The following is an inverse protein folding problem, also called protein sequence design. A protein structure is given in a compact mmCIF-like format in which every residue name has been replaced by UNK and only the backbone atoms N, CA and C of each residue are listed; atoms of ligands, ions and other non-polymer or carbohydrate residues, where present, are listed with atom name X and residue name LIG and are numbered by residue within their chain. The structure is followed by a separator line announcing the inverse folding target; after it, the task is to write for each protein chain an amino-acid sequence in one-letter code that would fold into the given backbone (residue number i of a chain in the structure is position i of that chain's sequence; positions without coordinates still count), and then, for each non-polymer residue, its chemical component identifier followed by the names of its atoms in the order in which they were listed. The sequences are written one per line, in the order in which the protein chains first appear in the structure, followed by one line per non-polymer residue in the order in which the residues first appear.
data_IF_041932717901
#
_entry.id   IF_041932717901
#
_cell.length_a   1.000
_cell.length_b   1.000
_cell.length_c   1.000
_cell.angle_alpha   90.00
_cell.angle_beta   90.00
_cell.angle_gamma   90.00
#
_symmetry.space_group_name_H-M   'P 1'
#
loop_
_entity.id
_entity.type
_entity.pdbx_description
1 polymer ?
#
# COMPACT_ATOMS: atom_id res chain seq x y z
N UNK A 1 -23.86 -52.92 -34.83
CA UNK A 1 -23.37 -54.03 -34.84
C UNK A 1 -23.86 -55.29 -35.25
N UNK A 2 -25.30 -55.84 -34.72
CA UNK A 2 -25.62 -56.78 -35.18
C UNK A 2 -26.37 -57.11 -36.73
N UNK A 3 -26.78 -55.81 -37.06
CA UNK A 3 -27.24 -55.79 -38.42
C UNK A 3 -26.30 -55.97 -39.75
N UNK A 4 -25.41 -55.37 -39.37
CA UNK A 4 -24.23 -54.99 -40.33
C UNK A 4 -23.06 -56.49 -40.32
N UNK A 5 -23.77 -57.20 -39.02
CA UNK A 5 -22.43 -58.59 -39.37
C UNK A 5 -23.93 -59.71 -40.06
N UNK A 6 -24.96 -59.77 -39.47
CA UNK A 6 -26.02 -60.34 -40.74
C UNK A 6 -25.72 -59.92 -42.39
N UNK A 7 -25.82 -58.69 -42.26
CA UNK A 7 -25.55 -58.19 -43.93
C UNK A 7 -24.30 -58.74 -44.31
N UNK A 8 -23.29 -59.21 -43.58
CA UNK A 8 -21.39 -59.41 -44.17
C UNK A 8 -22.14 -60.83 -44.42
N UNK A 9 -23.42 -61.42 -43.51
CA UNK A 9 -23.07 -62.87 -43.58
C UNK A 9 -24.38 -63.74 -44.86
N UNK A 10 -24.83 -62.55 -44.58
CA UNK A 10 -26.05 -63.12 -45.84
C UNK A 10 -25.56 -62.31 -47.35
N UNK A 11 -24.31 -61.60 -47.70
CA UNK A 11 -23.75 -61.44 -48.81
C UNK A 11 -24.27 -60.36 -49.34
N UNK A 12 -25.07 -59.55 -48.25
CA UNK A 12 -25.86 -58.35 -48.89
C UNK A 12 -27.58 -58.38 -48.85
N UNK A 13 -27.54 -60.04 -48.91
CA UNK A 13 -29.20 -59.76 -49.37
C UNK A 13 -29.88 -59.48 -48.18
N UNK A 14 -29.77 -59.36 -46.87
CA UNK A 14 -30.45 -59.22 -45.75
C UNK A 14 -29.47 -58.49 -45.00
N UNK A 15 -30.58 -57.30 -44.07
CA UNK A 15 -31.54 -56.44 -44.17
C UNK A 15 -31.37 -55.38 -45.45
N UNK A 16 -32.18 -55.22 -45.80
CA UNK A 16 -32.23 -54.51 -46.75
C UNK A 16 -31.30 -53.15 -47.15
N UNK A 17 -31.13 -51.99 -47.83
CA UNK A 17 -30.21 -50.66 -48.04
C UNK A 17 -31.09 -50.17 -46.89
N UNK A 18 -32.52 -49.67 -47.53
CA UNK A 18 -33.40 -49.08 -46.37
C UNK A 18 -33.73 -49.14 -45.23
N UNK A 19 -33.40 -50.53 -44.43
CA UNK A 19 -33.28 -50.70 -43.17
C UNK A 19 -31.98 -50.49 -42.71
N UNK A 20 -31.08 -50.38 -42.70
CA UNK A 20 -29.64 -50.59 -42.60
C UNK A 20 -29.07 -48.89 -42.31
N UNK A 21 -29.83 -48.00 -43.31
CA UNK A 21 -30.15 -46.40 -43.56
C UNK A 21 -30.93 -45.67 -42.32
N UNK A 22 -32.41 -46.50 -42.14
CA UNK A 22 -32.81 -46.64 -40.89
C UNK A 22 -32.54 -46.31 -39.82
N UNK A 23 -31.66 -47.52 -39.79
CA UNK A 23 -31.09 -47.65 -38.68
C UNK A 23 -29.78 -46.71 -38.08
N UNK A 24 -29.09 -46.71 -39.24
CA UNK A 24 -27.78 -45.81 -38.87
C UNK A 24 -28.75 -44.16 -38.57
N UNK A 25 -29.70 -43.61 -39.14
CA UNK A 25 -30.36 -42.56 -38.63
C UNK A 25 -30.91 -42.78 -37.23
N UNK A 26 -31.32 -43.78 -36.61
CA UNK A 26 -31.60 -43.60 -35.56
C UNK A 26 -30.48 -43.46 -34.60
N UNK A 27 -29.11 -44.27 -34.88
CA UNK A 27 -27.63 -43.97 -34.06
C UNK A 27 -27.64 -42.92 -34.41
N UNK A 28 -27.59 -42.32 -35.40
CA UNK A 28 -27.20 -40.83 -35.29
C UNK A 28 -27.97 -39.84 -34.28
N UNK A 29 -29.40 -39.59 -34.71
CA UNK A 29 -30.04 -39.32 -33.59
C UNK A 29 -30.13 -39.28 -31.87
N UNK A 30 -29.56 -41.09 -31.33
CA UNK A 30 -29.18 -41.06 -30.60
C UNK A 30 -27.80 -40.43 -29.79
N UNK A 31 -27.17 -40.35 -30.94
CA UNK A 31 -25.86 -40.09 -30.54
C UNK A 31 -25.68 -38.48 -30.60
N UNK A 32 -26.65 -37.58 -31.07
CA UNK A 32 -26.84 -36.37 -30.87
C UNK A 32 -28.10 -36.01 -29.80
N UNK A 33 -28.68 -36.93 -29.44
CA UNK A 33 -29.14 -36.62 -27.86
C UNK A 33 -28.77 -36.96 -27.22
N UNK A 34 -27.73 -37.47 -26.93
CA UNK A 34 -26.87 -37.42 -25.91
C UNK A 34 -25.97 -36.42 -26.03
N UNK A 35 -25.70 -36.26 -26.62
CA UNK A 35 -24.48 -34.72 -27.23
C UNK A 35 -24.98 -33.52 -26.50
N UNK A 36 -26.55 -33.54 -26.83
CA UNK A 36 -27.38 -32.44 -26.70
C UNK A 36 -27.64 -32.66 -24.63
N UNK A 37 -27.59 -33.82 -24.45
CA UNK A 37 -28.09 -34.08 -22.79
C UNK A 37 -26.44 -33.67 -21.84
N UNK A 38 -25.58 -33.79 -22.38
CA UNK A 38 -24.18 -33.46 -22.12
C UNK A 38 -23.87 -32.06 -22.42
N UNK A 39 -24.32 -31.06 -22.93
CA UNK A 39 -23.82 -29.99 -23.00
C UNK A 39 -25.40 -29.39 -22.16
N UNK A 40 -26.62 -29.51 -21.88
CA UNK A 40 -27.17 -29.57 -20.65
C UNK A 40 -26.66 -29.54 -19.33
N UNK A 41 -25.83 -30.98 -19.39
CA UNK A 41 -25.04 -30.37 -18.19
C UNK A 41 -24.07 -30.13 -17.85
N UNK A 42 -23.46 -29.37 -19.02
CA UNK A 42 -22.55 -28.33 -19.08
C UNK A 42 -22.86 -27.30 -18.36
N UNK A 43 -24.25 -26.85 -19.38
CA UNK A 43 -24.84 -25.71 -18.63
C UNK A 43 -25.36 -25.19 -17.83
N UNK A 44 -25.91 -26.37 -16.87
CA UNK A 44 -26.33 -26.57 -15.46
C UNK A 44 -25.46 -26.41 -14.43
N UNK A 45 -24.12 -26.91 -14.94
CA UNK A 45 -22.70 -26.78 -14.27
C UNK A 45 -22.12 -25.47 -14.13
N UNK A 46 -22.11 -24.79 -15.13
CA UNK A 46 -22.09 -23.27 -15.50
C UNK A 46 -22.80 -22.77 -14.45
N UNK A 47 -23.68 -22.82 -14.63
CA UNK A 47 -25.22 -22.07 -13.65
C UNK A 47 -24.87 -22.18 -12.44
N UNK A 48 -24.68 -23.32 -12.14
CA UNK A 48 -24.52 -24.00 -10.05
C UNK A 48 -23.00 -22.98 -9.85
N UNK A 49 -22.08 -22.82 -10.79
CA UNK A 49 -20.50 -22.22 -10.39
C UNK A 49 -20.62 -21.18 -10.24
N UNK A 50 -21.70 -20.18 -11.27
CA UNK A 50 -22.03 -18.96 -11.01
C UNK A 50 -22.92 -18.59 -9.90
N UNK A 51 -23.77 -19.40 -9.65
CA UNK A 51 -24.38 -19.33 -8.24
C UNK A 51 -23.97 -19.25 -6.85
N UNK A 52 -22.76 -20.40 -6.84
CA UNK A 52 -21.81 -20.70 -5.89
C UNK A 52 -20.82 -19.40 -5.90
N UNK A 53 -20.26 -18.76 -6.85
CA UNK A 53 -19.43 -17.46 -6.62
C UNK A 53 -19.97 -16.22 -6.09
N UNK A 54 -21.66 -16.34 -6.39
CA UNK A 54 -21.87 -14.90 -6.06
C UNK A 54 -22.59 -15.00 -4.72
N UNK A 55 -23.17 -16.21 -4.10
CA UNK A 55 -23.00 -16.91 -2.67
C UNK A 55 -21.69 -16.45 -2.10
N UNK A 56 -20.48 -17.21 -2.63
CA UNK A 56 -19.56 -16.85 -2.03
C UNK A 56 -18.90 -15.27 -1.22
N UNK A 57 -19.11 -14.23 -2.54
CA UNK A 57 -19.51 -12.92 -2.07
C UNK A 57 -20.28 -12.24 -1.32
N UNK A 58 -21.20 -13.14 -0.98
CA UNK A 58 -22.19 -12.57 0.85
C UNK A 58 -21.57 -12.68 1.40
N UNK A 59 -20.52 -13.02 1.95
CA UNK A 59 -19.69 -13.58 2.69
C UNK A 59 -18.20 -12.71 2.47
N UNK A 60 -18.22 -10.93 3.57
CA UNK A 60 -17.03 -10.68 2.72
C UNK A 60 -15.99 -11.03 4.08
N UNK A 61 -14.70 -11.46 3.95
CA UNK A 61 -14.24 -11.72 4.75
C UNK A 61 -12.15 -11.21 5.21
N UNK A 62 -11.93 -10.76 6.18
CA UNK A 62 -10.63 -10.16 6.00
C UNK A 62 -9.78 -10.97 5.29
N UNK A 63 -8.58 -10.14 4.31
CA UNK A 63 -7.89 -10.69 3.78
C UNK A 63 -5.96 -11.28 4.74
N UNK A 64 -7.06 -10.47 5.51
CA UNK A 64 -5.47 -10.39 6.81
C UNK A 64 -6.02 -10.55 8.31
N UNK A 65 -5.39 -10.84 9.01
CA UNK A 65 -5.20 -11.04 10.68
C UNK A 65 -4.85 -9.37 11.13
N UNK A 66 -5.56 -8.90 12.09
CA UNK A 66 -5.06 -7.84 12.56
C UNK A 66 -6.50 -6.77 13.22
N UNK A 67 -6.00 -5.98 13.75
CA UNK A 67 -7.15 -5.07 14.30
C UNK A 67 -8.03 -3.93 13.47
N UNK A 68 -9.24 -3.82 13.60
CA UNK A 68 -10.04 -3.21 13.14
C UNK A 68 -10.03 -1.54 14.05
N UNK A 69 -9.25 -0.32 12.69
CA UNK A 69 -9.06 0.72 13.42
C UNK A 69 -10.73 1.44 12.88
N UNK A 70 -11.02 1.39 11.89
CA UNK A 70 -12.65 2.28 12.12
C UNK A 70 -13.84 0.80 11.34
N UNK A 71 -14.91 1.44 11.51
CA UNK A 71 -15.86 0.88 10.75
C UNK A 71 -17.08 2.07 10.49
N UNK A 72 -16.55 2.03 8.52
CA UNK A 72 -17.65 3.15 8.21
C UNK A 72 -19.22 2.62 7.69
N UNK A 73 -19.51 1.30 8.22
CA UNK A 73 -20.73 0.94 7.70
C UNK A 73 -21.08 0.52 8.87
N UNK A 74 -22.81 0.88 8.89
CA UNK A 74 -23.74 0.30 10.11
C UNK A 74 -24.34 -1.39 10.06
N UNK A 75 -24.77 -1.98 10.38
CA UNK A 75 -25.81 -3.03 10.23
C UNK A 75 -27.09 -2.19 10.01
N UNK A 76 -27.32 -3.42 8.34
CA UNK A 76 -29.01 -2.74 7.74
C UNK A 76 -27.93 -1.63 6.89
N UNK A 77 -26.84 -1.64 6.08
CA UNK A 77 -26.69 -0.89 5.02
C UNK A 77 -26.43 -1.37 4.44
N UNK A 78 -26.99 -0.95 2.91
CA UNK A 78 -27.44 -1.52 1.77
C UNK A 78 -25.77 -1.32 0.76
N UNK A 79 -25.07 -1.89 0.93
CA UNK A 79 -23.58 -2.02 -0.20
C UNK A 79 -24.38 -2.58 -1.89
N UNK A 80 -24.71 -1.05 -2.00
CA UNK A 80 -25.19 -1.61 -3.44
C UNK A 80 -23.29 -1.62 -4.53
N UNK A 81 -23.48 -2.40 -5.48
CA UNK A 81 -22.64 -2.45 -6.35
C UNK A 81 -22.72 -1.39 -7.54
N UNK A 82 -22.20 -0.49 -6.60
CA UNK A 82 -22.08 0.52 -7.22
C UNK A 82 -20.62 0.65 -7.99
N UNK A 83 -20.20 1.80 -9.23
CA UNK A 83 -18.93 1.79 -9.60
C UNK A 83 -18.15 2.33 -8.85
N UNK A 84 -18.31 2.89 -7.59
CA UNK A 84 -17.14 2.87 -6.54
C UNK A 84 -16.74 1.72 -5.66
N UNK A 85 -15.98 1.44 -4.76
CA UNK A 85 -15.57 0.45 -3.81
C UNK A 85 -16.02 1.30 -2.08
N UNK A 86 -17.03 1.18 -2.02
CA UNK A 86 -17.56 1.20 -0.41
C UNK A 86 -16.17 0.81 0.60
N UNK A 87 -15.64 1.20 0.71
CA UNK A 87 -15.11 1.26 2.87
C UNK A 87 -15.62 0.84 3.49
N UNK A 88 -15.65 -0.33 4.04
CA UNK A 88 -16.41 -1.06 4.98
C UNK A 88 -15.47 -1.10 6.17
N UNK A 89 -14.81 -1.57 6.37
CA UNK A 89 -13.68 -1.21 7.24
C UNK A 89 -11.93 -0.99 7.47
N UNK A 90 -11.42 -0.73 7.58
CA UNK A 90 -9.87 -0.42 7.94
C UNK A 90 -9.18 -1.11 9.08
N UNK A 91 -8.41 -1.90 8.28
CA UNK A 91 -7.60 -2.67 9.39
C UNK A 91 -6.16 -2.40 9.39
N UNK A 92 -5.63 -2.92 10.18
CA UNK A 92 -4.43 -2.65 10.27
C UNK A 92 -3.85 -4.45 10.64
N UNK A 93 -2.30 -4.73 10.50
CA UNK A 93 -1.98 -5.83 11.02
C UNK A 93 -1.22 -5.86 12.09
N UNK A 94 -0.54 -4.93 12.29
CA UNK A 94 0.48 -4.43 13.44
C UNK A 94 0.38 -2.72 14.41
N UNK A 95 -0.15 -2.44 15.20
CA UNK A 95 0.17 -1.23 15.86
C UNK A 95 1.34 -1.38 16.45
N UNK A 96 2.59 -1.70 16.29
CA UNK A 96 3.53 -1.73 17.28
C UNK A 96 4.66 -1.15 16.38
N UNK A 97 4.32 -1.35 15.42
CA UNK A 97 5.04 -0.69 13.95
C UNK A 97 3.93 0.75 13.44
N UNK A 98 4.73 1.85 13.33
CA UNK A 98 3.99 2.40 12.58
C UNK A 98 5.11 3.24 11.71
N UNK A 99 4.59 3.67 10.37
CA UNK A 99 5.13 4.63 9.49
C UNK A 99 4.94 6.09 9.53
N UNK A 100 5.46 7.30 9.79
CA UNK A 100 5.22 8.75 9.25
C UNK A 100 5.69 8.78 8.39
N UNK A 101 4.39 9.67 7.98
CA UNK A 101 4.64 10.64 6.68
C UNK A 101 4.80 11.89 7.11
N UNK A 102 5.98 12.46 6.52
CA UNK A 102 5.93 13.99 6.48
C UNK A 102 6.47 14.45 5.31
N UNK A 103 5.72 15.52 5.08
CA UNK A 103 5.91 16.72 4.10
C UNK A 103 7.33 17.19 4.17
N UNK A 104 8.18 17.22 3.39
CA UNK A 104 9.56 17.78 3.34
C UNK A 104 9.71 18.75 2.10
N UNK A 105 9.79 20.29 2.29
CA UNK A 105 9.48 21.22 1.46
C UNK A 105 10.91 20.92 0.24
N UNK A 106 10.73 21.43 -0.68
CA UNK A 106 11.82 21.28 -1.97
C UNK A 106 12.92 21.75 -1.69
N UNK A 107 12.81 22.86 -1.06
CA UNK A 107 14.18 23.69 -0.71
C UNK A 107 15.29 22.51 -0.09
N UNK A 108 14.47 21.96 0.80
CA UNK A 108 15.38 20.75 2.24
C UNK A 108 15.55 19.81 1.81
N UNK A 109 15.06 19.40 0.30
CA UNK A 109 14.74 17.77 0.19
C UNK A 109 16.40 17.01 -0.49
N UNK A 110 17.15 17.66 -0.58
CA UNK A 110 18.53 18.03 -1.16
C UNK A 110 19.48 17.54 -0.19
N UNK A 111 18.90 17.85 1.05
CA UNK A 111 19.89 17.07 2.24
C UNK A 111 19.17 15.94 2.93
N UNK A 112 17.96 15.26 2.47
CA UNK A 112 17.51 14.25 3.34
C UNK A 112 18.09 12.96 2.72
N UNK A 113 18.57 12.26 3.45
CA UNK A 113 18.56 10.94 2.88
C UNK A 113 18.62 9.85 3.90
N UNK A 114 18.03 8.89 2.96
CA UNK A 114 18.00 7.66 3.83
C UNK A 114 18.75 7.05 4.64
N UNK A 115 18.12 6.74 6.29
CA UNK A 115 19.30 6.44 7.17
C UNK A 115 19.38 7.35 8.51
N UNK A 116 18.77 8.57 7.77
CA UNK A 116 19.33 10.09 8.73
C UNK A 116 18.16 9.49 9.97
N UNK A 117 18.97 9.78 11.21
CA UNK A 117 17.82 9.72 12.33
C UNK A 117 16.97 11.34 12.36
N UNK A 118 16.06 10.96 13.08
CA UNK A 118 15.13 11.91 13.23
C UNK A 118 14.10 11.64 14.84
N UNK A 119 14.10 12.86 15.09
CA UNK A 119 12.65 13.08 16.27
C UNK A 119 11.06 13.86 16.48
N UNK A 120 10.46 13.34 16.48
CA UNK A 120 9.21 13.91 15.90
C UNK A 120 8.15 14.13 17.63
N UNK A 121 7.45 14.75 17.65
CA UNK A 121 6.41 15.25 18.85
C UNK A 121 5.28 15.11 18.28
N UNK A 122 4.18 14.40 18.77
CA UNK A 122 3.07 14.13 18.39
C UNK A 122 1.86 15.96 19.48
N UNK A 123 0.89 16.00 18.46
CA UNK A 123 0.06 16.98 19.36
C UNK A 123 -0.25 15.91 20.83
N UNK A 124 -0.30 14.93 21.08
CA UNK A 124 -1.34 14.61 22.04
C UNK A 124 0.08 14.52 22.89
N UNK A 125 1.49 14.33 22.61
CA UNK A 125 2.51 14.19 23.80
C UNK A 125 3.95 15.35 23.29
N UNK A 126 3.35 16.66 23.61
CA UNK A 126 3.95 17.99 23.06
C UNK A 126 5.38 17.82 23.90
N UNK A 127 5.38 17.41 24.85
CA UNK A 127 6.46 17.32 25.68
C UNK A 127 7.84 16.20 25.69
N UNK A 128 7.22 15.40 24.89
CA UNK A 128 7.82 13.91 24.81
C UNK A 128 8.19 13.97 22.86
N UNK A 129 9.37 13.59 22.80
CA UNK A 129 10.11 13.40 21.50
C UNK A 129 10.95 11.84 21.52
N UNK A 130 9.78 11.61 20.10
CA UNK A 130 9.84 10.11 20.09
C UNK A 130 11.08 9.79 18.68
N UNK A 131 11.93 8.98 19.09
CA UNK A 131 13.03 8.56 17.75
C UNK A 131 12.41 8.07 16.80
N UNK A 132 12.92 8.73 15.68
CA UNK A 132 12.59 7.83 14.33
C UNK A 132 13.83 7.67 13.51
N UNK A 133 13.46 6.93 12.86
CA UNK A 133 14.29 6.73 11.23
C UNK A 133 14.01 6.77 10.00
N UNK A 134 14.41 8.02 8.97
CA UNK A 134 14.26 8.03 7.97
C UNK A 134 14.75 6.42 6.82
N UNK A 135 13.11 6.01 6.35
CA UNK A 135 13.65 4.75 5.90
C UNK A 135 13.79 5.17 4.12
N UNK A 136 12.44 6.13 4.01
CA UNK A 136 12.31 5.94 2.16
C UNK A 136 11.91 7.41 1.90
N UNK A 137 12.56 8.22 0.97
CA UNK A 137 11.99 9.57 0.35
C UNK A 137 11.41 9.09 -0.96
N UNK A 138 10.15 9.58 -1.11
CA UNK A 138 9.36 9.51 -2.46
C UNK A 138 10.09 10.07 -3.42
N UNK A 139 9.91 9.84 -4.55
CA UNK A 139 10.56 10.88 -6.01
C UNK A 139 9.28 11.35 -6.61
N UNK A 140 7.92 11.01 -6.01
CA UNK A 140 7.01 11.95 -6.88
C UNK A 140 6.68 12.74 -5.72
N UNK A 141 6.67 14.47 -5.98
CA UNK A 141 6.56 15.64 -5.61
C UNK A 141 4.77 15.75 -5.23
N UNK A 142 4.52 16.62 -4.37
CA UNK A 142 2.62 16.30 -4.73
C UNK A 142 2.91 17.54 -4.66
N UNK A 143 2.00 18.56 -5.34
CA UNK A 143 1.59 20.11 -5.21
C UNK A 143 0.47 20.66 -4.26
N UNK A 144 0.51 21.19 -3.32
CA UNK A 144 -0.62 21.50 -2.17
C UNK A 144 -0.53 23.14 -2.49
N UNK A 145 -1.90 23.71 -3.17
CA UNK A 145 -2.11 25.06 -2.92
C UNK A 145 -0.38 26.00 -3.40
N UNK A 146 0.21 25.03 -4.60
CA UNK A 146 0.83 26.06 -5.25
C UNK A 146 2.53 25.41 -4.18
N UNK A 147 2.53 24.93 -3.37
CA UNK A 147 3.34 24.65 -2.51
C UNK A 147 4.03 22.88 -3.37
N UNK A 148 5.42 22.73 -3.05
CA UNK A 148 5.43 21.84 -3.79
C UNK A 148 6.53 20.93 -2.61
N UNK A 149 5.81 19.85 -2.16
CA UNK A 149 6.23 18.89 -1.30
C UNK A 149 6.53 17.54 -1.24
N UNK A 150 8.05 16.78 -1.22
CA UNK A 150 8.26 15.21 -1.18
C UNK A 150 7.73 14.62 0.54
N UNK A 151 7.16 13.76 0.16
CA UNK A 151 6.91 12.97 1.28
C UNK A 151 8.10 12.01 1.49
N UNK A 152 8.17 11.77 2.96
CA UNK A 152 9.66 11.21 3.34
C UNK A 152 8.64 10.31 4.34
N UNK A 153 9.21 9.07 5.03
CA UNK A 153 8.65 7.93 5.37
C UNK A 153 9.45 7.30 6.35
N UNK A 154 9.38 7.53 7.49
CA UNK A 154 10.33 7.43 8.97
C UNK A 154 9.30 6.35 9.38
N UNK A 155 10.31 5.28 9.96
CA UNK A 155 9.62 4.26 10.65
C UNK A 155 9.67 4.32 12.22
N UNK A 156 8.77 4.66 12.87
CA UNK A 156 8.61 4.45 14.41
C UNK A 156 8.37 3.20 15.01
N UNK A 157 9.08 3.00 16.27
CA UNK A 157 8.60 1.86 16.97
C UNK A 157 7.85 2.46 17.78
N UNK A 158 6.67 1.48 18.50
CA UNK A 158 5.53 1.91 19.33
C UNK A 158 5.20 0.57 19.68
N UNK A 159 5.78 0.07 20.74
CA UNK A 159 5.85 -1.61 21.59
C UNK A 159 5.31 -0.75 22.45
N UNK A 160 5.51 0.24 23.29
CA UNK A 160 3.92 0.79 23.99
C UNK A 160 2.88 0.90 23.53
N UNK A 161 2.60 1.04 22.60
CA UNK A 161 0.98 1.37 21.96
C UNK A 161 0.27 2.70 22.30
N UNK A 162 1.35 3.39 22.43
CA UNK A 162 0.94 4.94 22.83
C UNK A 162 0.71 5.92 21.93
N UNK A 163 1.04 5.67 20.72
CA UNK A 163 1.14 6.21 19.10
C UNK A 163 -0.19 6.01 18.27
N UNK A 164 -1.31 6.32 18.21
CA UNK A 164 -2.79 5.89 17.69
C UNK A 164 -2.50 6.65 15.64
N UNK A 165 -2.39 5.58 14.56
CA UNK A 165 -2.55 6.09 13.41
C UNK A 165 -3.70 7.20 13.49
N UNK A 166 -3.50 7.89 12.42
CA UNK A 166 -4.16 9.40 12.23
C UNK A 166 -3.66 10.30 13.10
N UNK A 167 -2.29 10.35 14.16
CA UNK A 167 -2.19 11.11 14.94
C UNK A 167 -1.38 12.52 14.06
N UNK A 168 -1.42 13.37 13.96
CA UNK A 168 -0.47 14.92 13.49
C UNK A 168 0.75 14.53 14.35
N UNK A 169 1.69 15.00 13.48
CA UNK A 169 3.52 14.33 14.01
C UNK A 169 3.87 16.07 13.69
N UNK A 170 4.81 16.72 14.18
CA UNK A 170 5.87 17.51 13.95
C UNK A 170 7.51 16.74 13.96
N UNK A 171 8.05 16.80 12.97
CA UNK A 171 9.36 16.00 13.32
C UNK A 171 10.32 17.18 12.27
N UNK A 172 11.52 16.65 13.18
CA UNK A 172 12.51 17.15 12.98
C UNK A 172 13.68 16.27 12.29
N UNK A 173 14.33 16.37 11.17
CA UNK A 173 15.72 15.18 10.87
C UNK A 173 16.82 16.06 10.70
N UNK A 174 17.53 15.19 11.42
CA UNK A 174 19.09 15.81 11.52
C UNK A 174 19.95 15.60 10.14
N UNK A 175 19.89 16.38 9.59
CA UNK A 175 20.73 16.50 8.45
C UNK A 175 22.47 16.10 8.52
N UNK A 176 22.89 16.55 9.57
CA UNK A 176 24.59 16.95 9.86
C UNK A 176 24.79 16.29 11.61
N UNK A 177 25.20 15.23 11.81
CA UNK A 177 25.94 15.01 13.01
C UNK A 177 27.36 15.26 12.87
N UNK A 178 28.06 15.92 13.78
CA UNK A 178 29.27 16.43 14.01
C UNK A 178 29.70 15.65 15.71
N UNK A 179 30.72 14.94 15.37
CA UNK A 179 31.12 13.89 16.49
C UNK A 179 32.50 14.93 17.23
N UNK A 180 33.24 15.54 18.16
CA UNK A 180 34.62 15.68 18.30
C UNK A 180 34.62 16.92 17.56
N UNK A 181 34.00 17.88 17.57
CA UNK A 181 33.73 19.35 17.41
C UNK A 181 34.08 20.35 18.24
N UNK A 182 35.23 21.18 18.25
CA UNK A 182 35.21 22.77 18.87
C UNK A 182 33.72 23.32 19.11
N UNK A 183 33.25 23.31 20.53
CA UNK A 183 31.94 24.36 20.25
C UNK A 183 32.59 25.67 20.84
N UNK A 184 32.21 26.61 19.69
CA UNK A 184 32.11 28.00 20.56
C UNK A 184 31.00 28.84 20.92
N UNK A 185 31.27 29.10 21.36
CA UNK A 185 29.62 29.80 22.32
C UNK A 185 28.64 30.79 21.62
N UNK A 186 28.16 31.64 21.14
CA UNK A 186 27.44 31.97 20.29
C UNK A 186 28.23 33.67 20.86
N UNK A 187 28.23 33.71 21.93
CA UNK A 187 28.65 35.27 22.07
C UNK A 187 30.43 35.52 21.69
N UNK A 188 30.98 34.58 21.39
CA UNK A 188 32.10 34.97 20.90
C UNK A 188 32.03 35.49 19.52
N UNK A 189 31.05 35.09 18.61
CA UNK A 189 30.73 36.02 16.85
C UNK A 189 30.51 36.88 17.35
N UNK A 190 30.14 37.42 18.33
CA UNK A 190 29.22 38.74 18.45
C UNK A 190 30.49 39.82 19.47
N UNK A 191 31.44 38.96 19.53
CA UNK A 191 32.24 39.62 20.38
C UNK A 191 33.06 40.75 19.35
N UNK A 192 32.98 42.12 20.11
CA UNK A 192 34.25 43.36 19.08
C UNK A 192 34.78 43.55 19.79
N UNK A 193 36.03 43.33 19.48
CA UNK A 193 37.31 44.03 20.41
C UNK A 193 37.54 45.63 20.80
N UNK A 194 37.16 45.83 21.46
CA UNK A 194 37.32 47.52 21.85
C UNK A 194 38.90 47.74 21.65
N UNK A 195 38.20 48.77 20.03
CA UNK A 195 39.72 49.19 19.75
C UNK A 195 40.16 50.10 20.82
N UNK A 196 41.67 49.86 20.82
CA UNK A 196 42.97 50.66 21.65
C UNK A 196 42.38 52.03 21.86
N UNK A 197 41.95 52.75 22.60
CA UNK A 197 41.80 54.25 22.56
C UNK A 197 42.98 54.58 22.72
N UNK A 198 43.70 55.90 21.51
CA UNK A 198 44.65 55.86 21.30
C UNK A 198 45.48 56.99 22.77
N UNK A 199 44.63 56.87 24.05
CA UNK A 199 45.27 57.34 25.12
C UNK A 199 46.10 56.76 26.15
N UNK A 200 46.67 54.76 25.38
CA UNK A 200 47.89 54.64 26.28
C UNK A 200 48.84 54.17 25.33
N UNK A 201 49.32 55.60 24.67
CA UNK A 201 50.50 55.35 23.76
C UNK A 201 51.33 56.41 25.20
N UNK A 202 52.58 55.33 25.48
CA UNK A 202 53.33 56.09 26.30
C UNK A 202 54.04 57.28 26.09
N UNK A 203 53.96 58.51 26.76
CA UNK A 203 54.57 59.69 26.48
C UNK A 203 55.97 59.89 26.49
N UNK A 204 56.58 59.56 25.34
CA UNK A 204 57.99 60.10 25.50
C UNK A 204 58.45 61.35 25.85
N UNK A 205 58.98 61.43 26.79
CA UNK A 205 59.22 62.93 27.54
C UNK A 205 60.88 63.03 26.55
N UNK A 206 60.40 64.22 25.59
CA UNK A 206 61.66 64.47 24.78
C UNK A 206 62.49 65.73 26.08
N UNK A 207 63.71 64.72 26.53
CA UNK A 207 64.37 65.75 26.78
C UNK A 207 65.58 66.51 26.39
N UNK A 208 65.44 67.21 26.20
CA UNK A 208 66.60 68.50 25.53
C UNK A 208 67.48 69.23 25.87
N UNK A 209 68.83 68.93 25.77
CA UNK A 209 70.00 70.01 26.76
C UNK A 209 69.58 71.15 26.84
#
# INVERSE_FOLDING_TARGET
KRMQELNRLSKGTMPSKTELETQAASVDTARAAVAVADANIADAMASLQMAENDLSKADIKSPIDGVVLARSVEPGYAVAASLQAVELLTLATDLSQLELEVSVDEADIGVVKQGQKAYFTVSAYPNRRFPAELTKVSYGATTTENVVTYTAYLQVDNQQMQLRPGMTASATISTADKQDVLLVPNSAFRFRPKAASESDKPKMNAMMP
#
